data_IF_241768509313
#
_entry.id   IF_241768509313
#
_cell.length_a   1.000
_cell.length_b   1.000
_cell.length_c   1.000
_cell.angle_alpha   90.00
_cell.angle_beta   90.00
_cell.angle_gamma   90.00
#
_symmetry.space_group_name_H-M   'P 1'
#
loop_
_entity.id
_entity.type
_entity.pdbx_description
1 polymer ?
#
# COMPACT_ATOMS: atom_id res chain seq x y z
N UNK A 1 27.80 -13.15 -9.09
CA UNK A 1 27.26 -11.84 -8.41
C UNK A 1 25.96 -12.55 -7.62
N UNK A 2 25.66 -12.35 -6.30
CA UNK A 2 24.82 -13.32 -5.63
C UNK A 2 22.88 -12.99 -5.92
N UNK A 3 22.24 -13.79 -5.98
CA UNK A 3 21.12 -13.43 -6.94
C UNK A 3 20.56 -12.02 -6.09
N UNK A 4 19.92 -11.67 -6.56
CA UNK A 4 18.95 -10.45 -6.40
C UNK A 4 17.87 -11.57 -5.70
N UNK A 5 17.67 -11.37 -4.34
CA UNK A 5 16.72 -11.87 -3.39
C UNK A 5 14.74 -10.93 -3.54
N UNK A 6 14.27 -11.08 -4.00
CA UNK A 6 13.53 -10.27 -4.64
C UNK A 6 12.43 -11.06 -3.62
N UNK A 7 11.75 -10.38 -2.98
CA UNK A 7 10.57 -10.75 -1.83
C UNK A 7 9.05 -9.89 -2.69
N UNK A 8 8.13 -11.19 -2.58
CA UNK A 8 8.55 -12.59 -1.87
C UNK A 8 8.77 -12.94 -3.91
N UNK A 9 9.20 -14.40 -3.55
CA UNK A 9 10.09 -15.08 -4.63
C UNK A 9 8.66 -15.34 -5.40
N UNK A 10 9.21 -15.01 -7.06
CA UNK A 10 8.35 -15.19 -7.83
C UNK A 10 7.97 -16.47 -8.56
N UNK A 11 7.92 -17.96 -7.30
CA UNK A 11 7.42 -19.00 -7.47
C UNK A 11 5.93 -18.56 -6.93
N UNK A 12 6.33 -18.02 -5.12
CA UNK A 12 4.72 -17.62 -4.71
C UNK A 12 4.15 -16.88 -5.52
N UNK A 13 4.41 -15.60 -6.03
CA UNK A 13 3.69 -14.89 -6.87
C UNK A 13 2.97 -15.87 -7.85
N UNK A 14 3.42 -16.59 -8.84
CA UNK A 14 3.21 -17.27 -9.69
C UNK A 14 2.10 -18.46 -9.32
N UNK A 15 1.84 -19.29 -7.75
CA UNK A 15 1.40 -19.74 -7.14
C UNK A 15 -0.13 -19.39 -6.92
N UNK A 16 0.51 -18.19 -6.52
CA UNK A 16 -0.97 -17.26 -6.45
C UNK A 16 -1.80 -16.89 -7.40
N UNK A 17 -0.97 -16.91 -8.68
CA UNK A 17 -2.05 -16.27 -9.80
C UNK A 17 -2.14 -17.69 -10.82
N UNK A 18 -1.32 -18.85 -10.40
CA UNK A 18 -1.50 -19.84 -11.40
C UNK A 18 -2.29 -21.20 -10.87
N UNK A 19 -2.58 -20.88 -9.80
CA UNK A 19 -3.18 -21.48 -8.29
C UNK A 19 -2.76 -23.31 -8.56
N UNK A 20 -2.71 -23.94 -7.73
CA UNK A 20 -2.67 -25.33 -7.88
C UNK A 20 -3.73 -25.80 -9.22
N UNK A 21 -2.84 -26.32 -9.91
CA UNK A 21 -3.90 -27.19 -11.01
C UNK A 21 -5.37 -28.18 -10.14
N UNK A 22 -6.42 -28.02 -10.73
CA UNK A 22 -7.63 -28.26 -9.70
C UNK A 22 -7.35 -30.01 -9.75
N UNK A 23 -6.91 -30.23 -9.00
CA UNK A 23 -6.82 -31.65 -8.54
C UNK A 23 -8.05 -31.93 -7.74
N UNK A 24 -9.38 -32.84 -8.58
CA UNK A 24 -10.54 -33.46 -7.92
C UNK A 24 -9.60 -33.90 -6.24
N UNK A 25 -10.17 -33.27 -5.07
CA UNK A 25 -9.83 -34.41 -3.85
C UNK A 25 -10.14 -36.05 -4.17
N UNK A 26 -9.00 -36.47 -4.17
CA UNK A 26 -8.71 -37.86 -3.59
C UNK A 26 -9.16 -37.92 -1.92
N UNK A 27 -10.11 -38.77 -1.87
CA UNK A 27 -10.70 -39.10 -0.87
C UNK A 27 -9.43 -39.84 0.20
N UNK A 28 -8.14 -38.83 0.55
CA UNK A 28 -7.19 -39.34 1.16
C UNK A 28 -7.36 -39.20 3.05
N UNK A 29 -7.18 -39.61 3.38
CA UNK A 29 -7.33 -39.59 5.11
C UNK A 29 -6.19 -38.21 5.42
N UNK A 30 -6.88 -37.09 6.05
CA UNK A 30 -5.80 -36.14 6.73
C UNK A 30 -5.51 -36.29 7.59
N UNK A 31 -4.43 -36.05 8.06
CA UNK A 31 -3.23 -36.37 9.30
C UNK A 31 -3.73 -35.20 9.93
N UNK A 32 -3.85 -35.32 11.45
CA UNK A 32 -4.35 -34.60 12.00
C UNK A 32 -3.20 -33.95 13.23
N UNK A 33 -3.55 -32.71 13.10
CA UNK A 33 -2.82 -31.76 14.49
C UNK A 33 -1.42 -31.66 14.79
N UNK A 34 -0.62 -31.28 14.56
CA UNK A 34 0.35 -30.80 14.59
C UNK A 34 0.11 -29.19 15.40
N UNK A 35 0.84 -28.96 16.46
CA UNK A 35 0.28 -27.93 16.90
C UNK A 35 1.61 -26.97 16.42
N UNK A 36 1.12 -25.59 15.80
CA UNK A 36 1.81 -24.66 14.95
C UNK A 36 2.16 -24.06 16.11
N UNK A 37 3.48 -24.27 16.90
CA UNK A 37 4.31 -23.51 17.70
C UNK A 37 4.19 -22.29 16.79
N UNK A 38 3.44 -21.01 17.86
CA UNK A 38 3.81 -19.95 18.05
C UNK A 38 5.11 -19.17 18.02
N UNK A 39 5.33 -19.11 16.30
CA UNK A 39 6.52 -18.30 16.51
C UNK A 39 6.31 -17.19 16.48
N UNK A 40 7.35 -16.79 17.68
CA UNK A 40 7.72 -15.26 18.51
C UNK A 40 7.86 -14.32 17.39
N UNK A 41 6.78 -13.44 16.87
CA UNK A 41 7.09 -12.78 16.11
C UNK A 41 8.20 -11.87 15.81
N UNK A 42 9.13 -11.89 15.54
CA UNK A 42 10.46 -10.85 15.80
C UNK A 42 10.11 -9.45 15.97
N UNK A 43 10.97 -9.15 16.62
CA UNK A 43 10.83 -7.41 17.70
C UNK A 43 10.23 -6.70 16.44
N UNK A 44 11.25 -6.60 15.68
CA UNK A 44 11.73 -5.79 14.21
C UNK A 44 10.56 -5.85 13.13
N UNK A 45 9.26 -6.68 13.58
CA UNK A 45 7.93 -6.83 12.84
C UNK A 45 7.00 -6.14 13.32
N UNK A 46 6.77 -6.09 15.04
CA UNK A 46 6.13 -5.66 15.59
C UNK A 46 5.49 -4.35 14.87
N UNK A 47 6.05 -3.23 14.79
CA UNK A 47 5.84 -2.08 14.41
C UNK A 47 5.40 -1.80 13.35
N UNK A 48 5.98 -2.58 11.74
CA UNK A 48 5.49 -2.58 10.96
C UNK A 48 3.93 -3.62 10.63
N UNK A 49 3.72 -4.32 11.26
CA UNK A 49 2.38 -4.98 10.98
C UNK A 49 1.38 -3.89 12.19
N UNK A 50 1.84 -4.27 13.03
CA UNK A 50 0.90 -3.14 13.93
C UNK A 50 -0.03 -2.10 13.35
N UNK A 51 1.23 -1.50 12.34
CA UNK A 51 0.62 0.06 11.38
C UNK A 51 -0.15 -1.03 10.12
N UNK A 52 0.23 -1.84 9.52
CA UNK A 52 -0.65 -2.62 8.65
C UNK A 52 -2.22 -2.92 9.10
N UNK A 53 -2.28 -3.45 10.73
CA UNK A 53 -3.64 -3.42 11.24
C UNK A 53 -4.28 -2.66 11.10
N UNK A 54 -3.24 -1.22 11.79
CA UNK A 54 -4.17 -0.01 11.96
C UNK A 54 -4.87 0.33 10.66
N UNK A 55 -3.52 0.31 9.85
CA UNK A 55 -4.62 1.14 8.41
C UNK A 55 -5.52 0.17 7.93
N UNK A 56 -5.83 -0.94 7.66
CA UNK A 56 -6.75 -2.20 7.79
C UNK A 56 -7.96 -1.89 8.35
N UNK A 57 -7.79 -1.51 9.86
CA UNK A 57 -8.74 -1.41 10.74
C UNK A 57 -9.48 0.19 10.44
N UNK A 58 -8.60 0.90 10.09
CA UNK A 58 -9.57 2.50 9.50
C UNK A 58 -10.27 2.37 8.17
N UNK A 59 -9.98 1.47 7.04
CA UNK A 59 -9.86 0.83 5.75
C UNK A 59 -11.64 0.56 5.82
N UNK A 60 -11.38 -0.79 7.19
CA UNK A 60 -12.68 -1.48 7.16
C UNK A 60 -13.88 -0.07 8.06
N UNK A 61 -13.56 0.53 8.39
CA UNK A 61 -14.12 1.68 8.92
C UNK A 61 -14.81 3.02 8.10
N UNK A 62 -13.88 2.90 7.00
CA UNK A 62 -14.51 3.52 5.62
C UNK A 62 -15.22 2.54 4.80
N UNK A 63 -16.78 2.76 4.83
CA UNK A 63 -17.73 1.77 4.32
C UNK A 63 -17.66 2.78 3.47
N UNK A 64 -17.23 1.70 2.33
CA UNK A 64 -17.48 2.11 0.44
C UNK A 64 -18.41 2.17 -0.08
N UNK A 65 -19.22 2.94 -0.80
CA UNK A 65 -20.55 2.61 -1.13
C UNK A 65 -19.68 1.47 -2.56
N UNK A 66 -20.56 0.43 -2.92
CA UNK A 66 -20.44 -0.28 -3.79
C UNK A 66 -20.34 0.21 -5.29
N UNK A 67 -20.48 1.67 -5.22
CA UNK A 67 -20.83 2.26 -6.42
C UNK A 67 -19.12 2.22 -7.32
N UNK A 68 -19.03 1.80 -8.63
CA UNK A 68 -17.60 2.07 -9.26
C UNK A 68 -17.53 3.65 -9.86
N UNK A 69 -16.74 4.07 -9.95
CA UNK A 69 -15.97 5.52 -9.88
C UNK A 69 -14.65 5.71 -10.00
N UNK A 70 -14.55 6.92 -11.27
CA UNK A 70 -12.78 6.91 -11.22
C UNK A 70 -12.04 7.10 -9.83
N UNK A 71 -10.61 6.08 -9.18
CA UNK A 71 -10.02 6.65 -8.74
C UNK A 71 -10.46 5.54 -7.56
N UNK A 72 -11.57 4.37 -7.83
CA UNK A 72 -12.22 3.46 -6.80
C UNK A 72 -10.92 2.06 -7.08
N UNK A 73 -10.43 1.64 -6.10
CA UNK A 73 -9.60 0.43 -5.98
C UNK A 73 -10.61 -0.96 -5.55
N UNK A 74 -10.66 -2.01 -6.81
CA UNK A 74 -11.28 -2.80 -6.30
C UNK A 74 -10.65 -4.23 -6.08
N UNK A 75 -11.16 -5.18 -5.53
CA UNK A 75 -10.79 -6.65 -5.43
C UNK A 75 -11.80 -6.92 -6.14
N UNK A 76 -11.21 -7.53 -7.16
CA UNK A 76 -12.12 -8.38 -8.16
C UNK A 76 -11.79 -10.19 -8.19
N UNK A 77 -12.67 -10.89 -7.85
CA UNK A 77 -12.48 -12.50 -8.02
C UNK A 77 -12.43 -13.09 -9.86
N UNK A 78 -11.72 -13.41 -10.16
CA UNK A 78 -11.49 -14.07 -11.95
C UNK A 78 -10.60 -15.80 -10.89
N UNK A 79 -11.50 -16.29 -11.80
CA UNK A 79 -11.51 -17.98 -11.54
C UNK A 79 -10.67 -18.09 -9.76
N UNK A 80 -11.41 -17.31 -9.09
CA UNK A 80 -11.27 -18.03 -7.49
C UNK A 80 -9.84 -17.13 -6.99
N UNK A 81 -9.65 -15.87 -7.97
CA UNK A 81 -8.34 -15.60 -7.28
C UNK A 81 -9.15 -14.10 -6.85
N UNK A 82 -8.37 -13.25 -6.22
CA UNK A 82 -8.46 -11.80 -5.88
C UNK A 82 -7.23 -11.28 -6.69
N UNK A 83 -7.88 -10.19 -7.41
CA UNK A 83 -6.83 -9.06 -8.54
C UNK A 83 -7.01 -8.11 -8.06
N UNK A 84 -6.21 -7.32 -7.67
CA UNK A 84 -6.58 -5.60 -7.32
C UNK A 84 -6.87 -4.71 -8.81
N UNK A 85 -7.81 -3.60 -8.82
CA UNK A 85 -7.61 -3.22 -10.19
C UNK A 85 -8.45 -1.68 -9.97
N UNK A 86 -6.90 -0.69 -10.21
CA UNK A 86 -7.90 1.07 -10.12
C UNK A 86 -8.42 0.95 -10.95
N UNK A 87 -9.72 1.53 -10.82
CA UNK A 87 -10.71 2.05 -11.91
C UNK A 87 -10.14 3.64 -12.46
N UNK A 88 -10.26 3.93 -14.30
CA UNK A 88 -10.05 5.10 -14.71
C UNK A 88 -11.84 5.39 -14.58
N UNK A 89 -11.45 5.26 -15.93
CA UNK A 89 -13.09 5.23 -17.04
C UNK A 89 -14.08 4.63 -17.06
N UNK A 90 -15.40 5.19 -17.46
CA UNK A 90 -16.10 4.59 -18.34
C UNK A 90 -16.01 4.54 -19.22
N UNK A 91 -15.90 3.47 -20.13
CA UNK A 91 -16.11 3.47 -21.75
C UNK A 91 -17.23 3.87 -22.36
N UNK A 92 -17.68 4.47 -23.52
CA UNK A 92 -18.82 4.47 -24.23
C UNK A 92 -19.51 3.36 -24.17
N UNK A 93 -19.02 2.05 -24.71
CA UNK A 93 -19.86 0.61 -24.38
C UNK A 93 -20.10 -0.15 -22.90
N UNK A 94 -20.08 0.61 -22.34
CA UNK A 94 -19.90 0.67 -20.44
C UNK A 94 -19.48 -0.14 -19.87
N UNK A 95 -17.95 -0.73 -20.26
CA UNK A 95 -16.98 -1.32 -19.87
C UNK A 95 -16.25 0.15 -19.10
N UNK A 96 -15.67 -0.57 -17.76
CA UNK A 96 -14.74 0.35 -16.99
C UNK A 96 -13.52 -0.16 -17.73
N UNK A 97 -12.78 0.70 -17.81
CA UNK A 97 -11.13 1.03 -17.94
C UNK A 97 -10.22 1.03 -16.69
N UNK A 98 -9.21 0.40 -16.67
CA UNK A 98 -8.16 1.02 -15.45
C UNK A 98 -6.72 0.62 -15.66
N UNK A 99 -6.18 -0.48 -14.34
CA UNK A 99 -5.54 -1.10 -14.50
C UNK A 99 -5.20 -2.27 -13.20
N UNK A 100 -4.11 -2.79 -13.40
CA UNK A 100 -4.17 -3.88 -12.20
C UNK A 100 -3.47 -3.43 -10.92
N UNK A 101 -3.57 -3.51 -10.03
CA UNK A 101 -2.74 -2.99 -8.57
C UNK A 101 -2.25 -4.25 -7.72
N UNK A 102 -1.34 -4.08 -7.32
CA UNK A 102 -0.44 -5.45 -6.40
C UNK A 102 0.36 -5.15 -5.53
N UNK A 103 1.01 -5.89 -4.30
CA UNK A 103 1.07 -5.35 -3.01
C UNK A 103 3.08 -5.84 -3.39
N UNK A 104 3.09 -6.27 -4.30
CA UNK A 104 5.13 -6.85 -4.48
C UNK A 104 5.70 -5.79 -4.76
N UNK A 105 6.18 -4.49 -4.37
CA UNK A 105 6.98 -3.58 -4.40
C UNK A 105 8.56 -3.76 -4.71
N UNK A 106 8.98 -5.07 -4.45
CA UNK A 106 10.59 -5.43 -5.10
C UNK A 106 10.97 -5.60 -6.60
N UNK A 107 8.79 -6.18 -7.17
CA UNK A 107 9.11 -6.39 -8.63
C UNK A 107 8.78 -4.69 -9.20
N UNK A 108 8.56 -3.97 -8.16
CA UNK A 108 8.59 -2.86 -9.16
C UNK A 108 9.52 -2.44 -10.57
N UNK A 109 8.58 -1.64 -11.61
CA UNK A 109 9.44 -1.34 -13.25
C UNK A 109 9.38 0.34 -12.98
N UNK A 110 9.90 0.50 -14.48
CA UNK A 110 9.77 1.71 -13.75
C UNK A 110 8.17 2.70 -14.19
N UNK A 111 7.53 1.70 -14.96
CA UNK A 111 5.73 1.92 -15.12
C UNK A 111 4.82 1.52 -13.91
N UNK A 112 5.91 1.54 -12.87
CA UNK A 112 4.65 1.27 -11.59
C UNK A 112 4.54 1.99 -11.03
N UNK A 113 3.44 2.57 -10.39
CA UNK A 113 3.31 3.69 -8.97
C UNK A 113 3.11 3.29 -7.70
N UNK A 114 4.32 2.95 -7.22
CA UNK A 114 3.66 2.81 -5.40
C UNK A 114 2.86 3.82 -4.63
N UNK A 115 2.00 3.17 -4.12
CA UNK A 115 1.09 4.51 -3.39
C UNK A 115 1.79 4.58 -1.90
N UNK A 116 1.70 5.67 -1.50
CA UNK A 116 2.19 6.09 0.08
C UNK A 116 0.99 6.10 1.00
N UNK A 117 1.31 6.39 2.28
CA UNK A 117 0.47 6.43 3.80
C UNK A 117 -0.82 7.17 2.78
N UNK A 118 -0.02 8.98 2.62
CA UNK A 118 -0.54 9.91 2.15
C UNK A 118 -1.70 9.74 0.99
N UNK A 119 -1.64 8.41 0.17
CA UNK A 119 -2.50 8.03 -0.70
C UNK A 119 -3.43 7.60 -0.18
N UNK A 120 -3.67 7.43 1.27
CA UNK A 120 -4.95 6.53 1.77
C UNK A 120 -6.20 7.26 1.56
N UNK A 121 -7.78 6.47 1.41
CA UNK A 121 -7.80 5.66 1.81
C UNK A 121 -7.55 4.27 0.60
N UNK A 122 -6.53 2.79 1.19
CA UNK A 122 -6.46 1.65 0.41
C UNK A 122 -6.00 0.75 1.05
N UNK A 123 -6.08 -0.56 0.68
CA UNK A 123 -5.82 -1.58 0.95
C UNK A 123 -4.47 -1.64 0.50
N UNK A 124 -3.52 -1.81 1.71
CA UNK A 124 -1.78 -2.06 1.55
C UNK A 124 -1.69 -2.93 0.90
N UNK A 125 -2.19 -4.41 0.68
CA UNK A 125 -1.89 -4.94 -0.53
C UNK A 125 -2.00 -5.12 -1.86
N UNK A 126 -2.80 -4.00 -2.38
CA UNK A 126 -2.63 -3.75 -3.58
C UNK A 126 -2.10 -1.93 -3.50
N UNK A 127 -0.75 -1.68 -2.68
CA UNK A 127 0.00 -0.84 -3.01
C UNK A 127 0.23 -0.28 -4.41
N UNK A 128 0.75 -1.11 -5.03
CA UNK A 128 1.55 -0.62 -6.74
C UNK A 128 0.49 -0.98 -7.78
N UNK A 129 0.36 -0.05 -8.69
CA UNK A 129 -0.44 0.42 -9.88
C UNK A 129 0.33 0.11 -10.60
N UNK A 130 -0.08 -0.86 -11.51
CA UNK A 130 0.74 -1.67 -12.76
C UNK A 130 0.19 -0.52 -14.00
N UNK A 131 0.92 0.64 -14.10
CA UNK A 131 0.39 1.46 -15.07
C UNK A 131 0.26 0.94 -16.59
N UNK A 132 1.65 -0.26 -16.74
CA UNK A 132 1.93 -0.70 -18.58
C UNK A 132 1.13 -1.54 -18.51
N UNK A 133 0.04 -2.20 -17.32
CA UNK A 133 -0.99 -3.56 -17.86
C UNK A 133 -2.20 -3.25 -17.52
N UNK A 134 -3.12 -2.29 -18.37
CA UNK A 134 -4.21 -1.99 -18.75
C UNK A 134 -5.20 -3.32 -18.91
N UNK A 135 -6.58 -2.82 -18.17
CA UNK A 135 -7.68 -4.03 -18.11
C UNK A 135 -8.75 -3.22 -18.34
N UNK A 136 -9.60 -3.93 -18.97
CA UNK A 136 -11.05 -3.35 -19.04
C UNK A 136 -12.22 -4.21 -18.38
N UNK A 137 -13.23 -3.55 -17.97
CA UNK A 137 -13.52 -5.02 -16.65
C UNK A 137 -15.00 -4.73 -17.22
N UNK A 138 -15.88 -5.69 -17.19
CA UNK A 138 -17.79 -5.47 -17.15
C UNK A 138 -18.06 -5.77 -16.07
N UNK A 139 -18.92 -4.70 -15.29
CA UNK A 139 -19.75 -4.64 -14.12
C UNK A 139 -20.63 -6.16 -14.40
N UNK A 140 -20.45 -6.85 -14.02
CA UNK A 140 -21.03 -8.00 -14.38
C UNK A 140 -21.40 -8.54 -12.62
N UNK A 141 -22.33 -9.78 -12.74
CA UNK A 141 -22.55 -10.24 -11.73
C UNK A 141 -21.34 -11.33 -11.12
N UNK A 142 -20.82 -12.10 -11.98
CA UNK A 142 -19.90 -13.52 -11.77
C UNK A 142 -18.84 -12.20 -11.20
N UNK A 143 -18.28 -11.04 -11.29
CA UNK A 143 -17.42 -10.36 -10.96
C UNK A 143 -17.30 -9.65 -9.51
N UNK A 144 -17.20 -10.59 -8.58
CA UNK A 144 -17.87 -10.21 -6.96
C UNK A 144 -16.29 -9.25 -6.81
N UNK A 145 -17.08 -8.09 -7.38
CA UNK A 145 -16.11 -6.59 -6.65
C UNK A 145 -16.15 -5.83 -5.83
N UNK A 146 -15.29 -5.52 -4.60
CA UNK A 146 -15.12 -5.03 -3.61
C UNK A 146 -14.33 -3.60 -3.66
N UNK A 147 -15.13 -2.40 -3.43
CA UNK A 147 -14.46 -1.51 -3.26
C UNK A 147 -13.11 -1.58 -1.80
N UNK A 148 -12.21 -1.39 -2.35
CA UNK A 148 -10.98 -1.62 -1.53
C UNK A 148 -9.97 -0.30 -1.25
N UNK A 149 -10.53 0.88 -1.71
CA UNK A 149 -9.72 1.95 -1.65
C UNK A 149 -9.97 3.34 -2.55
N UNK A 150 -9.77 4.19 -2.44
CA UNK A 150 -10.47 5.79 -3.20
C UNK A 150 -8.63 6.20 -3.57
N UNK A 151 -8.45 6.57 -4.28
CA UNK A 151 -7.04 7.44 -4.61
C UNK A 151 -7.87 8.68 -5.07
N UNK A 152 -7.24 10.09 -4.78
CA UNK A 152 -7.47 11.62 -4.97
C UNK A 152 -7.26 11.48 -6.33
N UNK A 153 -7.79 12.42 -6.94
CA UNK A 153 -7.99 12.97 -8.04
C UNK A 153 -6.50 13.17 -8.65
N UNK A 154 -5.79 13.75 -8.35
CA UNK A 154 -4.40 14.14 -8.24
C UNK A 154 -3.61 13.06 -8.55
N UNK A 155 -3.93 12.14 -7.36
CA UNK A 155 -2.54 10.79 -7.49
C UNK A 155 -3.61 9.96 -9.00
N UNK A 156 -4.37 9.66 -8.65
CA UNK A 156 -5.25 9.20 -10.41
C UNK A 156 -4.65 10.10 -11.40
N UNK A 157 -4.77 11.26 -11.59
CA UNK A 157 -3.96 12.14 -12.52
C UNK A 157 -2.50 11.72 -12.55
N UNK A 158 -1.80 11.70 -11.40
CA UNK A 158 -0.20 11.07 -11.64
C UNK A 158 -0.43 10.01 -12.61
N UNK A 159 -1.45 9.08 -12.08
CA UNK A 159 -1.03 7.51 -12.34
C UNK A 159 -1.16 7.43 -13.64
N UNK A 160 -2.14 8.43 -14.85
CA UNK A 160 -2.74 8.50 -16.00
C UNK A 160 -1.45 9.42 -16.67
N UNK A 161 -0.67 9.57 -16.04
CA UNK A 161 0.64 10.54 -16.45
C UNK A 161 1.51 9.77 -16.91
N UNK A 162 1.86 8.74 -15.79
CA UNK A 162 3.12 7.52 -15.90
C UNK A 162 2.60 6.37 -17.40
N UNK A 163 1.44 6.17 -17.43
CA UNK A 163 0.47 5.24 -18.18
C UNK A 163 0.61 5.71 -19.71
N UNK A 164 0.59 7.31 -19.90
CA UNK A 164 0.13 7.89 -21.30
C UNK A 164 2.02 8.10 -21.24
N UNK A 165 3.23 8.19 -20.53
CA UNK A 165 4.01 8.04 -21.26
C UNK A 165 4.82 6.48 -21.18
N UNK A 166 4.27 5.86 -21.08
CA UNK A 166 4.67 4.16 -21.04
C UNK A 166 4.01 3.76 -22.52
N UNK A 167 2.92 4.49 -22.62
CA UNK A 167 2.41 4.36 -24.09
C UNK A 167 2.84 4.80 -25.26
N UNK A 168 3.49 5.90 -25.31
CA UNK A 168 3.64 6.99 -26.30
C UNK A 168 5.51 6.03 -25.88
N UNK A 169 5.94 5.25 -25.16
CA UNK A 169 7.14 5.21 -25.97
C UNK A 169 7.08 3.88 -26.43
N UNK A 170 5.93 2.99 -26.42
CA UNK A 170 5.61 2.12 -27.02
C UNK A 170 6.09 2.19 -28.28
N UNK A 171 5.30 3.25 -29.09
CA UNK A 171 4.98 3.65 -30.40
C UNK A 171 5.87 4.85 -30.89
N UNK A 172 7.27 4.55 -30.37
CA UNK A 172 8.25 5.16 -30.41
C UNK A 172 8.36 6.97 -30.66
N UNK A 173 7.37 7.43 -29.88
CA UNK A 173 6.92 8.71 -29.65
C UNK A 173 8.16 9.54 -28.59
N UNK A 174 8.72 10.22 -28.98
CA UNK A 174 9.63 11.14 -28.07
C UNK A 174 8.42 11.57 -26.87
N UNK A 175 8.69 10.25 -25.78
CA UNK A 175 8.36 9.76 -24.65
C UNK A 175 9.14 10.52 -23.38
N UNK A 176 8.36 11.85 -22.43
CA UNK A 176 9.13 12.33 -21.36
C UNK A 176 10.52 11.04 -20.83
N UNK A 177 11.03 11.55 -21.06
CA UNK A 177 12.27 10.58 -20.03
C UNK A 177 12.29 9.19 -19.58
N UNK A 178 12.22 8.15 -19.82
CA UNK A 178 12.12 6.78 -19.23
C UNK A 178 13.87 7.12 -17.72
N UNK A 179 13.32 7.01 -16.75
CA UNK A 179 14.55 7.69 -16.05
C UNK A 179 15.87 7.31 -16.48
N UNK A 180 17.29 8.40 -16.62
CA UNK A 180 18.20 7.35 -17.25
C UNK A 180 18.94 6.53 -15.61
N UNK A 181 18.36 6.02 -15.15
CA UNK A 181 18.99 5.32 -13.96
C UNK A 181 19.40 3.71 -14.34
N UNK A 182 20.11 3.58 -14.26
CA UNK A 182 20.54 2.12 -14.57
C UNK A 182 19.40 0.93 -13.67
N UNK A 183 18.99 0.03 -14.40
CA UNK A 183 18.16 -1.50 -14.03
C UNK A 183 18.67 -1.57 -12.50
N UNK A 184 18.26 -1.79 -11.45
CA UNK A 184 18.77 -2.04 -9.93
C UNK A 184 17.08 -2.70 -9.08
N UNK A 185 16.85 -4.43 -9.93
CA UNK A 185 15.71 -4.62 -9.52
C UNK A 185 15.83 -4.74 -7.47
N UNK A 186 14.26 -4.65 -6.92
CA UNK A 186 14.37 -4.01 -5.46
C UNK A 186 14.72 -2.53 -5.14
N UNK A 187 14.71 -1.64 -6.23
CA UNK A 187 14.87 -0.39 -5.68
C UNK A 187 14.11 0.82 -6.76
N UNK A 188 13.56 1.54 -5.51
CA UNK A 188 11.65 2.39 -5.79
C UNK A 188 13.17 3.84 -5.82
N UNK A 189 12.50 4.36 -6.71
CA UNK A 189 12.60 6.10 -6.64
C UNK A 189 11.47 6.86 -6.73
N UNK A 190 12.08 8.22 -6.02
CA UNK A 190 10.79 9.23 -6.92
C UNK A 190 10.81 9.77 -8.24
N UNK A 191 9.92 9.75 -9.18
CA UNK A 191 10.52 10.82 -10.65
C UNK A 191 9.48 11.65 -10.68
N UNK A 192 9.89 12.29 -11.46
CA UNK A 192 8.93 13.47 -11.79
C UNK A 192 8.29 13.14 -12.81
N UNK A 193 6.95 13.07 -13.06
CA UNK A 193 6.04 12.69 -14.54
C UNK A 193 5.33 13.85 -15.22
N UNK A 194 5.47 14.14 -16.24
CA UNK A 194 4.27 14.90 -16.92
C UNK A 194 4.95 16.44 -16.64
N UNK A 195 6.09 16.83 -15.71
CA UNK A 195 6.52 17.79 -15.16
C UNK A 195 5.67 18.81 -14.10
N UNK A 196 4.77 18.33 -13.07
CA UNK A 196 4.24 18.53 -12.49
C UNK A 196 3.54 17.65 -11.40
N UNK A 197 3.73 16.18 -11.99
CA UNK A 197 3.57 15.25 -10.56
C UNK A 197 4.87 14.29 -10.06
N UNK A 198 5.01 14.35 -8.59
CA UNK A 198 5.95 13.31 -8.21
C UNK A 198 5.27 11.82 -7.42
N UNK A 199 6.25 10.68 -8.18
CA UNK A 199 5.30 9.47 -7.98
C UNK A 199 6.97 8.50 -7.50
N UNK A 200 6.66 7.20 -6.60
CA UNK A 200 7.56 6.60 -6.55
C UNK A 200 7.31 5.22 -7.71
N UNK A 201 8.58 4.88 -8.32
CA UNK A 201 8.78 4.26 -9.05
C UNK A 201 9.47 3.19 -8.99
N UNK A 202 9.46 1.44 -9.45
CA UNK A 202 10.88 1.18 -9.41
C UNK A 202 11.80 1.45 -10.49
N UNK A 203 13.08 0.72 -10.70
CA UNK A 203 14.01 1.36 -11.88
C UNK A 203 13.30 0.62 -13.38
N UNK A 204 14.12 1.01 -14.89
CA UNK A 204 14.32 0.64 -15.92
C UNK A 204 14.01 -0.90 -15.51
N UNK A 205 13.66 -2.22 -16.42
CA UNK A 205 13.53 -3.42 -16.84
C UNK A 205 15.38 -3.56 -17.51
N UNK A 206 16.08 -4.29 -16.51
CA UNK A 206 17.78 -4.53 -17.79
C UNK A 206 17.22 -5.34 -18.77
N UNK A 207 17.65 -5.03 -20.14
CA UNK A 207 17.51 -5.51 -21.77
C UNK A 207 17.53 -6.97 -21.42
N UNK A 208 18.46 -7.55 -20.57
CA UNK A 208 18.09 -9.51 -20.54
C UNK A 208 18.56 -10.11 -19.49
N UNK A 209 17.76 -10.92 -19.03
CA UNK A 209 18.04 -11.46 -17.54
C UNK A 209 17.16 -11.02 -16.37
N UNK A 210 16.45 -9.62 -16.47
CA UNK A 210 15.43 -9.57 -15.51
C UNK A 210 14.19 -10.18 -15.44
N UNK A 211 14.33 -10.69 -13.83
CA UNK A 211 13.78 -11.65 -13.00
C UNK A 211 12.15 -11.17 -12.94
N UNK A 212 12.26 -9.82 -13.02
CA UNK A 212 10.87 -8.83 -13.29
C UNK A 212 10.26 -8.49 -14.85
N UNK A 213 10.71 -9.21 -15.71
CA UNK A 213 9.78 -9.67 -16.89
C UNK A 213 9.22 -10.86 -16.94
N UNK A 214 9.74 -11.71 -16.13
CA UNK A 214 8.57 -13.01 -15.91
C UNK A 214 7.32 -12.50 -15.09
N UNK A 215 7.43 -11.62 -13.89
CA UNK A 215 6.44 -11.56 -13.27
C UNK A 215 5.42 -10.34 -13.82
N UNK A 216 6.15 -9.75 -14.47
CA UNK A 216 5.30 -9.25 -15.67
C UNK A 216 4.69 -10.32 -16.83
N UNK A 217 4.90 -11.11 -17.06
CA UNK A 217 4.38 -11.88 -18.28
C UNK A 217 3.30 -12.62 -17.43
N UNK A 218 3.40 -12.56 -16.10
CA UNK A 218 2.71 -13.24 -15.04
C UNK A 218 1.02 -12.32 -14.90
N UNK A 219 1.55 -11.43 -14.54
CA UNK A 219 0.49 -10.44 -14.64
C UNK A 219 -0.40 -9.78 -16.18
N UNK A 220 0.41 -10.03 -17.51
CA UNK A 220 -0.17 -10.31 -18.56
C UNK A 220 -1.04 -10.90 -18.62
N UNK A 221 -0.76 -12.24 -18.00
CA UNK A 221 -1.59 -13.09 -18.10
C UNK A 221 -2.80 -13.15 -17.62
N UNK A 222 -2.65 -12.51 -16.12
CA UNK A 222 -3.86 -12.36 -15.51
C UNK A 222 -5.04 -11.07 -15.92
N UNK A 223 -4.28 -10.25 -16.42
CA UNK A 223 -5.10 -9.30 -17.12
C UNK A 223 -5.69 -9.94 -18.30
N UNK A 224 -5.22 -10.78 -19.45
CA UNK A 224 -5.65 -11.28 -20.44
C UNK A 224 -7.16 -12.48 -19.70
N UNK A 225 -7.01 -13.10 -18.75
CA UNK A 225 -8.02 -13.97 -17.93
C UNK A 225 -8.87 -12.88 -17.87
N UNK A 226 -8.75 -11.58 -17.09
CA UNK A 226 -9.95 -10.63 -16.51
C UNK A 226 -10.31 -10.27 -17.72
N UNK A 227 -9.82 -9.41 -18.95
CA UNK A 227 -10.69 -9.06 -19.91
C UNK A 227 -11.47 -10.29 -20.59
N UNK A 228 -11.37 -11.55 -20.65
CA UNK A 228 -12.28 -12.38 -20.87
C UNK A 228 -13.58 -12.09 -20.71
N UNK A 229 -14.60 -12.56 -21.57
CA UNK A 229 -16.26 -12.29 -21.34
C UNK A 229 -16.35 -13.79 -20.03
N UNK A 230 -16.79 -13.50 -18.99
CA UNK A 230 -17.02 -15.11 -18.22
C UNK A 230 -18.47 -16.14 -19.82
N UNK A 231 -17.74 -17.06 -20.31
CA UNK A 231 -18.65 -17.38 -20.86
C UNK A 231 -19.92 -17.97 -20.26
N UNK A 232 -20.97 -17.72 -20.72
CA UNK A 232 -22.50 -18.40 -20.24
C UNK A 232 -22.39 -19.51 -19.19
N UNK A 233 -22.50 -20.08 -17.78
CA UNK A 233 -22.98 -20.51 -17.59
C UNK A 233 -24.10 -21.52 -18.06
N UNK A 234 -23.96 -22.52 -18.58
CA UNK A 234 -24.29 -23.55 -19.55
C UNK A 234 -25.83 -23.88 -18.69
N UNK A 235 -26.70 -22.96 -18.48
CA UNK A 235 -28.28 -23.64 -17.79
C UNK A 235 -28.06 -25.23 -17.59
N UNK A 236 -27.25 -25.39 -16.42
CA UNK A 236 -27.84 -27.10 -16.48
C UNK A 236 -29.27 -27.54 -16.60
N UNK A 237 -29.34 -28.26 -17.34
CA UNK A 237 -30.18 -28.61 -18.52
C UNK A 237 -31.80 -28.54 -17.61
N UNK A 238 -32.78 -27.84 -17.15
CA UNK A 238 -33.86 -28.44 -16.97
C UNK A 238 -33.91 -29.34 -18.59
N UNK A 239 -34.46 -31.21 -17.73
CA UNK A 239 -34.85 -31.77 -18.23
C UNK A 239 -36.20 -31.25 -18.62
N UNK A 240 -37.04 -31.32 -20.15
CA UNK A 240 -38.04 -31.16 -19.90
C UNK A 240 -39.02 -32.73 -19.71
N UNK A 241 -39.88 -31.71 -18.98
CA UNK A 241 -41.14 -32.49 -18.36
C UNK A 241 -41.20 -34.51 -19.09
N UNK A 242 -41.55 -34.90 -18.00
CA UNK A 242 -43.00 -35.93 -18.24
C UNK A 242 -43.49 -36.03 -17.22
N UNK A 243 -44.96 -36.22 -17.33
CA UNK A 243 -45.66 -36.15 -16.17
C UNK A 243 -45.85 -37.34 -14.82
N UNK A 244 -46.81 -36.89 -14.02
CA UNK A 244 -48.06 -37.24 -13.97
C UNK A 244 -48.66 -36.31 -12.40
N UNK A 245 -49.60 -35.66 -12.41
CA UNK A 245 -51.04 -35.95 -11.59
C UNK A 245 -50.04 -36.42 -10.14
N UNK A 246 -50.90 -35.55 -9.16
CA UNK A 246 -51.94 -35.14 -8.39
C UNK A 246 -51.80 -34.25 -7.01
N UNK A 247 -53.24 -33.49 -7.32
CA UNK A 247 -53.78 -32.71 -6.25
C UNK A 247 -53.63 -32.96 -5.01
N UNK A 248 -53.11 -32.19 -3.60
CA UNK A 248 -54.03 -32.13 -2.53
C UNK A 248 -53.57 -30.54 -2.21
N UNK A 249 -54.45 -30.26 -1.29
CA UNK A 249 -55.14 -28.74 -0.73
C UNK A 249 -54.73 -28.63 0.76
N UNK A 250 -53.80 -28.04 1.24
CA UNK A 250 -54.01 -27.62 3.24
C UNK A 250 -53.73 -26.19 2.58
N UNK A 251 -54.38 -25.61 3.40
CA UNK A 251 -53.73 -24.32 4.07
C UNK A 251 -53.65 -23.92 5.72
N UNK A 252 -52.43 -23.45 6.53
CA UNK A 252 -52.23 -22.98 7.62
C UNK A 252 -50.86 -22.64 7.71
N UNK A 253 -50.57 -21.17 7.81
CA UNK A 253 -50.31 -20.79 8.94
C UNK A 253 -48.74 -21.38 9.84
N UNK A 254 -48.11 -19.81 10.31
CA UNK A 254 -46.64 -20.14 11.37
C UNK A 254 -45.54 -20.08 11.10
N UNK A 255 -45.01 -18.92 11.12
CA UNK A 255 -44.01 -18.26 10.91
C UNK A 255 -42.99 -19.33 11.86
N UNK A 256 -41.29 -19.54 11.57
CA UNK A 256 -40.11 -19.04 12.36
C UNK A 256 -38.94 -18.83 11.47
N UNK A 257 -38.30 -18.04 11.74
CA UNK A 257 -36.85 -17.99 11.55
C UNK A 257 -36.09 -18.94 11.29
N UNK A 258 -35.36 -19.48 10.45
CA UNK A 258 -33.92 -20.56 11.05
C UNK A 258 -33.18 -20.17 9.80
N UNK A 259 -32.23 -19.28 10.13
CA UNK A 259 -30.38 -19.05 9.80
C UNK A 259 -29.78 -20.34 9.45
N UNK A 260 -30.24 -19.67 8.03
CA UNK A 260 -28.94 -20.95 6.69
C UNK A 260 -27.72 -20.17 7.11
N UNK A 261 -27.40 -20.26 7.90
CA UNK A 261 -26.02 -20.00 8.07
C UNK A 261 -24.48 -20.81 7.18
N UNK A 262 -24.57 -20.02 6.22
CA UNK A 262 -23.34 -20.49 5.07
C UNK A 262 -21.64 -20.97 5.90
N UNK A 263 -21.07 -21.79 4.90
CA UNK A 263 -19.73 -21.88 5.46
C UNK A 263 -18.69 -20.89 5.98
N UNK A 264 -18.84 -19.88 5.19
CA UNK A 264 -17.92 -18.14 5.32
C UNK A 264 -18.31 -17.57 6.58
N UNK A 265 -19.32 -17.57 7.06
CA UNK A 265 -19.60 -17.35 8.67
C UNK A 265 -18.93 -17.82 9.72
N UNK A 266 -18.38 -18.66 9.80
CA UNK A 266 -18.02 -19.93 9.96
C UNK A 266 -16.35 -19.76 10.31
N UNK A 267 -15.77 -19.41 9.21
CA UNK A 267 -14.69 -18.98 8.85
C UNK A 267 -14.61 -17.14 9.70
N UNK A 268 -15.49 -16.66 9.81
CA UNK A 268 -14.74 -15.66 10.01
C UNK A 268 -15.16 -15.32 11.53
N UNK A 269 -15.91 -15.82 12.35
CA UNK A 269 -16.42 -16.55 13.61
C UNK A 269 -14.86 -17.11 14.58
N UNK A 270 -14.06 -17.53 13.67
CA UNK A 270 -12.57 -18.31 13.71
C UNK A 270 -11.49 -17.18 13.86
N UNK A 271 -11.64 -16.01 13.40
CA UNK A 271 -11.00 -14.85 13.10
C UNK A 271 -11.37 -13.73 13.84
N UNK A 272 -12.60 -13.52 14.84
CA UNK A 272 -12.82 -12.22 15.28
C UNK A 272 -13.57 -12.73 16.08
N UNK A 273 -12.92 -13.13 17.64
CA UNK A 273 -13.54 -13.61 19.08
C UNK A 273 -12.46 -13.28 19.86
N UNK A 274 -12.97 -12.15 20.72
CA UNK A 274 -12.02 -11.67 21.75
C UNK A 274 -12.33 -10.64 22.09
N UNK A 275 -13.79 -9.81 22.42
CA UNK A 275 -13.82 -8.28 22.78
C UNK A 275 -13.12 -8.21 23.89
N UNK A 276 -12.16 -6.89 23.59
CA UNK A 276 -12.04 -5.70 25.06
C UNK A 276 -13.22 -4.61 24.70
N UNK A 277 -13.99 -4.28 25.60
CA UNK A 277 -14.71 -3.14 25.50
C UNK A 277 -14.00 -2.51 26.59
N UNK A 278 -13.46 -1.45 26.51
CA UNK A 278 -12.91 -0.46 27.21
C UNK A 278 -12.42 0.90 26.22
N UNK A 279 -12.47 2.29 26.92
CA UNK A 279 -12.23 3.46 26.78
C UNK A 279 -10.58 3.79 26.34
N UNK A 280 -10.71 5.32 26.23
CA UNK A 280 -9.15 5.61 25.61
C UNK A 280 -8.78 5.36 24.04
N UNK A 281 -9.43 6.59 23.33
CA UNK A 281 -8.66 7.58 22.93
C UNK A 281 -8.42 8.75 23.91
N UNK A 282 -7.58 9.91 23.17
CA UNK A 282 -6.78 9.91 22.14
C UNK A 282 -4.75 10.37 22.16
N UNK A 283 -4.24 9.66 21.55
CA UNK A 283 -2.76 10.10 21.82
C UNK A 283 -1.91 8.84 20.73
N UNK A 284 -2.14 9.17 19.59
CA UNK A 284 -1.11 8.49 18.37
C UNK A 284 -1.37 9.65 17.37
N UNK A 285 -0.89 10.32 17.48
CA UNK A 285 -1.03 11.61 16.29
C UNK A 285 0.85 11.88 16.02
N UNK A 286 1.84 11.44 16.78
CA UNK A 286 3.15 12.07 16.78
C UNK A 286 4.20 10.89 15.94
N UNK A 287 3.70 9.88 16.09
CA UNK A 287 4.89 8.69 15.68
C UNK A 287 5.03 8.63 14.09
N UNK A 288 4.61 9.59 13.09
CA UNK A 288 5.10 9.36 11.74
C UNK A 288 6.07 9.91 10.94
N UNK A 289 7.64 10.53 11.41
CA UNK A 289 8.31 11.41 11.19
C UNK A 289 9.55 10.12 11.75
N UNK A 290 9.46 9.14 12.45
CA UNK A 290 10.62 8.59 12.76
C UNK A 290 12.02 7.62 11.86
N UNK A 291 10.34 6.80 10.88
CA UNK A 291 11.28 5.66 9.82
C UNK A 291 11.85 5.86 8.88
N UNK A 292 12.26 6.90 8.22
CA UNK A 292 13.36 6.97 7.03
C UNK A 292 14.36 8.14 7.60
N UNK A 293 14.42 8.34 8.84
CA UNK A 293 15.78 8.76 8.87
C UNK A 293 16.79 8.32 9.83
N UNK A 294 16.37 7.46 10.53
CA UNK A 294 17.59 6.51 11.62
C UNK A 294 18.33 5.29 11.52
N UNK A 295 18.74 4.99 10.32
CA UNK A 295 19.60 4.69 9.64
C UNK A 295 20.64 4.68 9.08
N UNK A 296 21.16 5.87 9.28
CA UNK A 296 22.24 6.10 9.04
C UNK A 296 23.10 7.10 10.30
N UNK A 297 22.94 6.59 11.49
CA UNK A 297 23.15 7.28 12.88
C UNK A 297 24.40 6.29 13.83
N UNK A 298 23.72 5.36 14.10
CA UNK A 298 24.03 4.06 15.14
C UNK A 298 24.36 3.17 14.89
N UNK A 299 26.16 3.28 14.90
CA UNK A 299 26.85 2.33 14.75
C UNK A 299 27.87 2.97 15.27
N UNK A 300 28.58 2.24 16.86
CA UNK A 300 29.49 2.61 17.65
C UNK A 300 30.49 2.27 17.22
N UNK A 301 32.04 3.25 16.70
CA UNK A 301 33.12 2.86 16.44
C UNK A 301 33.72 2.07 17.56
N UNK A 302 34.11 0.61 17.37
CA UNK A 302 35.08 0.53 17.95
C UNK A 302 37.03 0.72 17.29
N UNK A 303 37.51 1.55 17.72
CA UNK A 303 38.60 1.65 17.50
C UNK A 303 39.87 0.34 17.28
N UNK A 304 40.63 0.46 16.51
CA UNK A 304 41.74 -0.20 16.19
C UNK A 304 41.93 -1.73 16.03
N UNK A 305 42.27 -1.96 14.82
CA UNK A 305 43.14 -2.67 14.37
C UNK A 305 43.52 -2.82 12.82
N UNK A 306 44.47 -3.23 12.07
CA UNK A 306 44.64 -2.59 10.93
C UNK A 306 45.10 -3.68 9.48
N UNK A 307 44.73 -3.48 8.61
CA UNK A 307 44.73 -4.45 7.54
C UNK A 307 43.61 -4.12 6.30
N UNK A 308 44.27 -3.27 5.08
CA UNK A 308 43.33 -2.31 3.96
C UNK A 308 42.65 -3.37 3.47
N UNK A 309 41.56 -2.78 3.04
CA UNK A 309 40.88 -2.25 1.94
C UNK A 309 39.62 -1.30 1.34
N UNK A 310 40.13 -0.23 0.96
CA UNK A 310 39.94 0.99 0.52
C UNK A 310 39.04 0.93 -0.23
N UNK A 311 37.61 0.79 0.29
CA UNK A 311 35.90 1.12 -0.47
C UNK A 311 35.95 2.84 -0.77
N UNK A 312 36.40 3.14 -1.74
CA UNK A 312 35.99 4.18 -2.66
C UNK A 312 34.74 4.33 -2.73
N UNK A 313 34.10 5.31 -1.82
CA UNK A 313 32.97 6.17 -1.38
C UNK A 313 33.43 6.91 -2.87
N UNK A 314 32.62 7.12 -4.45
CA UNK A 314 33.20 8.06 -5.44
C UNK A 314 31.92 9.41 -4.41
N UNK A 315 32.53 10.39 -4.75
CA UNK A 315 32.24 11.86 -4.28
C UNK A 315 31.22 11.82 -5.51
N UNK A 316 30.17 12.29 -5.22
CA UNK A 316 29.02 12.66 -5.80
C UNK A 316 29.52 14.75 -5.64
N UNK A 317 29.17 15.27 -6.64
CA UNK A 317 29.71 16.51 -6.86
C UNK A 317 28.54 17.79 -5.84
N UNK A 318 29.47 18.69 -5.13
CA UNK A 318 28.85 18.90 -3.65
C UNK A 318 27.46 19.83 -4.59
N UNK A 319 26.34 18.99 -4.04
CA UNK A 319 25.26 19.53 -4.30
C UNK A 319 24.69 20.09 -2.58
N UNK A 320 24.95 20.99 -2.80
CA UNK A 320 24.58 21.17 -0.88
C UNK A 320 23.08 21.27 -0.99
N UNK A 321 22.36 20.13 -0.35
CA UNK A 321 21.08 20.25 -0.26
C UNK A 321 21.16 21.56 0.37
N UNK A 322 19.67 22.44 0.35
CA UNK A 322 19.31 23.38 0.90
C UNK A 322 18.70 23.11 2.04
N UNK A 323 19.53 22.93 3.61
CA UNK A 323 18.99 22.88 4.87
C UNK A 323 17.19 23.18 4.83
N UNK A 324 16.09 22.64 4.91
CA UNK A 324 15.10 23.43 5.90
C UNK A 324 15.72 23.91 6.61
N UNK A 325 14.95 25.49 6.10
CA UNK A 325 15.59 26.80 7.16
C UNK A 325 14.59 26.61 8.07
N UNK A 326 14.82 26.56 9.16
CA UNK A 326 14.12 26.86 10.68
C UNK A 326 14.51 28.54 10.91
N UNK A 327 13.34 29.00 11.46
CA UNK A 327 12.87 30.08 11.79
C UNK A 327 13.50 30.57 13.14
N UNK A 328 13.66 29.73 13.90
CA UNK A 328 14.01 29.49 15.69
C UNK A 328 14.55 28.19 15.97
N UNK A 329 15.77 27.92 17.15
CA UNK A 329 16.24 26.98 17.71
C UNK A 329 15.77 27.65 19.07
N UNK A 330 14.94 26.19 19.85
CA UNK A 330 14.64 26.43 21.24
C UNK A 330 14.96 25.36 22.28
N UNK A 331 15.53 25.90 23.12
CA UNK A 331 16.15 25.25 24.66
C UNK A 331 14.75 25.26 25.37
N UNK A 332 14.58 24.15 25.91
CA UNK A 332 13.67 23.96 27.22
C UNK A 332 14.02 23.86 28.45
N UNK A 333 13.51 24.77 29.38
CA UNK A 333 13.71 24.19 31.13
C UNK A 333 14.30 23.13 31.16
N UNK A 334 14.97 22.46 31.86
CA UNK A 334 15.46 21.10 32.88
C UNK A 334 14.10 20.43 33.41
N UNK A 335 13.05 19.95 33.13
CA UNK A 335 12.24 19.18 33.88
C UNK A 335 11.01 19.73 33.04
N UNK A 336 11.00 20.33 31.90
CA UNK A 336 9.61 20.72 31.33
C UNK A 336 8.80 19.58 30.78
N UNK A 337 7.73 19.51 30.91
CA UNK A 337 6.43 18.80 30.57
C UNK A 337 6.27 18.81 29.17
N UNK A 338 6.48 17.61 28.16
CA UNK A 338 6.54 18.04 26.70
C UNK A 338 5.20 18.10 25.97
N UNK A 339 4.19 17.70 26.99
CA UNK A 339 2.82 17.99 26.75
C UNK A 339 2.87 19.14 26.60
N UNK A 340 2.83 20.31 27.68
CA UNK A 340 3.04 21.61 28.23
C UNK A 340 4.01 22.20 26.85
N UNK A 341 4.86 21.78 26.52
CA UNK A 341 6.19 22.14 25.49
C UNK A 341 5.05 21.76 24.17
N UNK A 342 4.77 21.00 23.37
CA UNK A 342 3.90 20.98 22.92
C UNK A 342 2.50 22.04 23.09
N UNK A 343 1.83 21.75 23.60
CA UNK A 343 0.75 23.21 23.64
C UNK A 343 1.09 24.73 23.31
N UNK A 344 2.37 24.91 23.76
CA UNK A 344 3.00 25.79 23.74
C UNK A 344 3.51 26.39 22.02
N UNK A 345 4.39 25.20 21.32
CA UNK A 345 4.05 25.13 20.11
C UNK A 345 3.60 25.54 19.59
N UNK A 346 1.93 24.79 19.47
CA UNK A 346 0.86 24.61 19.22
C UNK A 346 0.68 26.26 19.25
N UNK A 347 0.32 26.82 19.90
CA UNK A 347 0.19 28.18 20.12
C UNK A 347 0.43 29.53 19.62
N UNK A 348 2.38 29.15 19.99
CA UNK A 348 2.98 29.87 18.68
C UNK A 348 3.09 29.91 17.44
N UNK A 349 1.96 28.95 16.95
CA UNK A 349 2.08 28.54 15.06
C UNK A 349 3.39 27.87 15.15
N UNK A 350 4.23 27.15 15.68
CA UNK A 350 5.48 26.50 15.20
C UNK A 350 5.39 25.22 15.77
N UNK A 351 6.29 24.88 14.25
CA UNK A 351 6.10 22.60 14.30
C UNK A 351 7.76 22.55 14.08
N UNK A 352 8.05 22.03 15.16
CA UNK A 352 9.48 21.37 15.26
C UNK A 352 9.91 21.03 13.85
N UNK A 353 10.97 21.51 13.15
CA UNK A 353 11.80 20.72 12.07
C UNK A 353 12.98 19.93 12.47
N UNK A 354 13.64 19.72 13.71
CA UNK A 354 14.29 19.09 14.10
C UNK A 354 14.82 18.64 15.22
N UNK A 355 15.14 18.35 16.68
CA UNK A 355 16.17 18.19 17.59
C UNK A 355 15.60 17.03 18.48
N UNK A 356 15.88 16.63 19.93
CA UNK A 356 17.06 17.19 20.27
C UNK A 356 18.31 17.72 19.49
N UNK A 357 19.33 18.56 19.31
CA UNK A 357 20.51 18.72 19.08
C UNK A 357 21.18 17.72 20.08
N UNK A 358 22.37 17.57 20.34
CA UNK A 358 23.77 17.32 21.27
C UNK A 358 23.75 18.51 22.53
N UNK A 359 23.35 19.83 21.94
CA UNK A 359 22.88 20.57 22.94
C UNK A 359 21.20 20.99 23.33
N UNK A 360 20.33 19.93 23.19
CA UNK A 360 19.51 19.66 23.80
C UNK A 360 18.39 20.61 23.27
N UNK A 361 18.87 21.69 21.96
CA UNK A 361 18.21 22.55 21.42
C UNK A 361 16.97 21.98 19.98
N UNK A 362 16.27 22.18 19.98
CA UNK A 362 14.67 22.82 18.98
C UNK A 362 14.83 23.18 18.18
N UNK A 363 14.73 22.97 16.30
CA UNK A 363 14.65 23.65 15.18
C UNK A 363 13.43 23.79 14.86
N UNK A 364 12.95 25.27 14.80
CA UNK A 364 11.27 25.20 14.65
C UNK A 364 11.09 25.87 13.74
N UNK A 365 9.70 25.65 12.83
CA UNK A 365 9.79 26.27 12.15
C UNK A 365 8.30 27.38 12.54
N UNK A 366 8.26 28.32 12.24
CA UNK A 366 7.06 29.38 12.31
C UNK A 366 6.35 29.80 11.17
N UNK A 367 4.81 29.60 11.37
CA UNK A 367 3.65 30.15 10.63
C UNK A 367 3.95 31.60 10.22
N UNK A 368 4.11 32.33 11.78
CA UNK A 368 4.45 33.77 11.68
C UNK A 368 5.27 34.00 12.77
N UNK A 369 6.62 34.29 12.13
CA UNK A 369 7.94 34.67 12.55
C UNK A 369 7.69 35.27 13.72
N UNK A 370 7.03 36.59 13.49
CA UNK A 370 7.72 37.87 14.54
C UNK A 370 6.57 37.54 16.22
N UNK A 371 4.84 36.64 15.77
CA UNK A 371 4.26 36.75 16.76
C UNK A 371 4.86 34.95 17.37
N UNK A 372 4.96 34.15 16.70
CA UNK A 372 5.23 32.87 17.03
C UNK A 372 6.74 33.33 18.16
N UNK A 373 7.72 34.57 18.03
CA UNK A 373 9.01 34.34 18.79
C UNK A 373 8.95 35.56 19.95
N UNK A 374 7.93 36.28 19.51
CA UNK A 374 7.23 36.66 21.04
C UNK A 374 6.45 36.12 21.82
N UNK A 375 5.93 34.96 21.78
CA UNK A 375 5.25 33.96 22.24
C UNK A 375 6.57 33.13 22.70
N UNK A 376 6.99 32.51 22.26
CA UNK A 376 8.29 31.42 22.79
C UNK A 376 9.44 32.33 23.40
N UNK A 377 9.20 33.64 23.82
CA UNK A 377 10.08 34.34 24.19
C UNK A 377 9.84 34.75 25.59
N UNK A 378 8.47 34.53 25.51
CA UNK A 378 7.41 35.02 26.90
C UNK A 378 7.01 33.79 27.70
N UNK A 379 7.56 32.58 27.12
CA UNK A 379 7.17 31.45 28.05
C UNK A 379 7.82 31.31 29.26
N UNK A 380 7.25 30.78 30.42
CA UNK A 380 8.45 29.94 32.40
C UNK A 380 9.05 29.04 31.45
N UNK A 381 8.51 28.43 30.32
CA UNK A 381 8.81 26.96 29.65
C UNK A 381 10.21 26.77 29.12
N UNK A 382 10.48 27.93 28.42
CA UNK A 382 11.65 28.19 27.24
C UNK A 382 13.06 28.63 28.17
N UNK A 383 13.73 27.96 28.16
CA UNK A 383 15.12 28.56 28.62
C UNK A 383 16.02 29.68 27.62
N UNK A 384 16.12 29.12 26.39
CA UNK A 384 16.72 30.20 25.41
C UNK A 384 15.69 30.25 24.13
N UNK A 385 15.94 31.06 23.46
CA UNK A 385 15.35 31.51 22.10
C UNK A 385 15.90 32.05 21.02
N UNK A 386 16.97 31.09 20.29
CA UNK A 386 17.56 31.52 19.31
C UNK A 386 17.01 31.62 17.82
N UNK A 387 17.65 32.88 17.00
CA UNK A 387 16.63 32.54 15.54
C UNK A 387 18.42 32.10 14.76
N UNK A 388 18.58 31.14 14.18
CA UNK A 388 19.69 30.68 13.10
C UNK A 388 20.44 31.59 12.57
#
# INVERSE_FOLDING_TARGET
MRPLDLWPPLAHIRSTLEGPPVRRPAAGPVPEGAPAAAAACPADLLLPLTELARRREALAARNFGARWAPGRLLSVLCEGRLLGVLLDRLLPDGRWQGWLAAGEADWAGAWDVLLEPQDEPFEPLFGMVQAWNPVTLLPAPPLCARVLGELSATRLAAVRAVADEWAAQRVGAPAGAVPATPPAPGCIALRAVAGCFTVLTGTPLAAEGDPRADYQGLYQQAARRLAQPAAPLARVGRSPARGAVSTTRRRGHGGSDTDDAGPLRRLLRRLGGGGLRGSWGPALAVLALVLVGQNAGLLPSPQGSEGGDAMRLRDAPPTAPAAPQADALVRWKAGTDMAEATRLLQTAGAQAVAGPDGQGRWSLRLLQPRDGLAVLRSSPLVQSVETP
#
